data_IF_831810648949
#
_entry.id   IF_831810648949
#
_cell.length_a   1.000
_cell.length_b   1.000
_cell.length_c   1.000
_cell.angle_alpha   90.00
_cell.angle_beta   90.00
_cell.angle_gamma   90.00
#
_symmetry.space_group_name_H-M   'P 1'
#
loop_
_entity.id
_entity.type
_entity.pdbx_description
1 polymer ?
#
# COMPACT_ATOMS: atom_id res chain seq x y z
N UNK A 1 -13.42 -7.67 -42.98
CA UNK A 1 -13.73 -6.51 -43.50
C UNK A 1 -14.07 -5.85 -42.05
N UNK A 2 -13.16 -4.80 -41.68
CA UNK A 2 -13.48 -4.31 -40.99
C UNK A 2 -13.94 -2.87 -40.96
N UNK A 3 -15.30 -3.20 -40.25
CA UNK A 3 -16.01 -1.61 -40.56
C UNK A 3 -15.14 0.03 -39.99
N UNK A 4 -14.44 0.49 -40.36
CA UNK A 4 -14.09 2.10 -40.38
C UNK A 4 -15.03 2.50 -39.71
N UNK A 5 -15.48 2.69 -38.11
CA UNK A 5 -16.14 3.34 -37.74
C UNK A 5 -15.41 4.71 -38.00
N UNK A 6 -16.40 6.21 -38.39
CA UNK A 6 -15.87 7.07 -38.60
C UNK A 6 -15.53 8.21 -37.46
N UNK A 7 -14.58 8.11 -37.13
CA UNK A 7 -14.32 8.96 -35.80
C UNK A 7 -15.21 10.73 -36.62
N UNK A 8 -16.30 10.74 -35.31
CA UNK A 8 -16.91 11.97 -36.03
C UNK A 8 -15.94 13.35 -35.60
N UNK A 9 -16.41 13.67 -36.78
CA UNK A 9 -14.89 15.55 -37.11
C UNK A 9 -16.16 16.28 -35.93
N UNK A 10 -15.20 16.60 -35.26
CA UNK A 10 -15.53 18.29 -34.19
C UNK A 10 -16.69 19.14 -34.33
N UNK A 11 -17.04 19.45 -35.69
CA UNK A 11 -18.32 20.22 -36.57
C UNK A 11 -19.67 19.12 -36.72
N UNK A 12 -19.66 18.04 -35.98
CA UNK A 12 -21.15 17.71 -35.77
C UNK A 12 -21.84 19.10 -34.19
N UNK A 13 -23.09 19.41 -34.60
CA UNK A 13 -23.55 20.25 -34.26
C UNK A 13 -24.25 19.58 -33.07
N UNK A 14 -24.04 19.77 -31.90
CA UNK A 14 -24.60 19.08 -30.48
C UNK A 14 -25.85 19.33 -30.52
N UNK A 15 -26.93 18.59 -30.58
CA UNK A 15 -28.54 18.34 -30.70
C UNK A 15 -28.73 18.72 -29.50
N UNK A 16 -29.44 19.47 -28.59
CA UNK A 16 -29.85 19.38 -27.45
C UNK A 16 -31.57 19.32 -27.76
N UNK A 17 -31.53 17.99 -26.79
CA UNK A 17 -33.07 16.98 -26.89
C UNK A 17 -33.74 17.51 -25.03
N UNK A 18 -34.85 17.67 -25.21
CA UNK A 18 -35.99 17.77 -23.73
C UNK A 18 -36.54 15.99 -23.90
N UNK A 19 -35.77 15.67 -22.44
CA UNK A 19 -36.06 14.48 -22.71
C UNK A 19 -36.88 14.13 -21.42
N UNK A 20 -37.61 13.08 -21.35
CA UNK A 20 -37.88 13.27 -19.71
C UNK A 20 -37.71 12.34 -18.76
N UNK A 21 -37.31 12.95 -17.85
CA UNK A 21 -36.30 12.79 -17.01
C UNK A 21 -36.21 11.14 -16.29
N UNK A 22 -37.61 10.28 -16.33
CA UNK A 22 -38.10 9.37 -15.92
C UNK A 22 -37.47 8.29 -16.79
N UNK A 23 -36.96 8.41 -18.34
CA UNK A 23 -36.19 7.89 -19.03
C UNK A 23 -35.19 7.67 -19.20
N UNK A 24 -34.04 8.38 -18.69
CA UNK A 24 -33.24 8.47 -18.03
C UNK A 24 -32.71 7.67 -17.22
N UNK A 25 -31.51 7.06 -17.33
CA UNK A 25 -30.62 5.62 -16.65
C UNK A 25 -29.47 6.26 -15.38
N UNK A 26 -29.18 6.28 -14.45
CA UNK A 26 -28.33 6.74 -14.04
C UNK A 26 -27.04 5.64 -14.18
N UNK A 27 -25.38 6.13 -14.17
CA UNK A 27 -24.94 5.14 -14.68
C UNK A 27 -24.30 4.27 -12.82
N UNK A 28 -24.46 3.09 -13.16
CA UNK A 28 -24.02 2.46 -11.34
C UNK A 28 -23.09 2.29 -10.99
N UNK A 29 -22.41 2.91 -11.29
CA UNK A 29 -20.69 3.40 -11.11
C UNK A 29 -20.38 4.74 -10.95
N UNK A 30 -21.57 5.51 -11.29
CA UNK A 30 -21.16 7.21 -10.76
C UNK A 30 -19.95 7.19 -9.44
N UNK A 31 -18.96 7.66 -9.62
CA UNK A 31 -18.17 8.26 -8.21
C UNK A 31 -18.30 9.49 -8.31
N UNK A 32 -19.05 10.60 -8.27
CA UNK A 32 -18.96 11.77 -7.78
C UNK A 32 -20.10 11.57 -6.49
N UNK A 33 -19.52 12.35 -5.95
CA UNK A 33 -20.76 12.27 -4.57
C UNK A 33 -20.75 13.74 -4.33
N UNK A 34 -22.44 14.49 -3.76
CA UNK A 34 -22.71 15.60 -3.55
C UNK A 34 -23.48 15.34 -2.37
N UNK A 35 -23.13 16.63 -1.94
CA UNK A 35 -23.66 16.37 -0.21
C UNK A 35 -24.89 16.94 -0.04
N UNK A 36 -26.05 17.06 0.84
CA UNK A 36 -27.29 17.79 0.89
C UNK A 36 -27.31 19.21 0.36
N UNK A 37 -26.50 19.86 0.96
CA UNK A 37 -26.22 20.96 0.89
C UNK A 37 -26.02 21.80 -0.38
N UNK A 38 -25.14 21.11 -1.27
CA UNK A 38 -24.73 21.38 -2.51
C UNK A 38 -25.73 21.04 -3.15
N UNK A 39 -26.59 20.18 -3.38
CA UNK A 39 -27.69 19.26 -3.99
C UNK A 39 -28.82 20.88 -4.06
N UNK A 40 -29.42 21.20 -2.93
CA UNK A 40 -29.95 22.34 -2.66
C UNK A 40 -29.57 23.72 -3.23
N UNK A 41 -28.49 23.91 -3.38
CA UNK A 41 -27.93 24.81 -3.77
C UNK A 41 -27.86 24.74 -5.45
N UNK A 42 -28.32 23.73 -5.87
CA UNK A 42 -28.04 22.83 -7.62
C UNK A 42 -30.03 23.58 -7.68
N UNK A 43 -30.14 22.69 -6.86
CA UNK A 43 -32.12 23.24 -6.91
C UNK A 43 -32.43 24.05 -6.93
N UNK A 44 -31.79 25.22 -6.28
CA UNK A 44 -32.22 26.71 -6.52
C UNK A 44 -31.95 27.63 -7.26
N UNK A 45 -30.76 27.04 -7.73
CA UNK A 45 -29.80 27.20 -9.19
C UNK A 45 -30.55 27.09 -10.41
N UNK A 46 -30.90 26.11 -11.13
CA UNK A 46 -32.00 25.16 -11.79
C UNK A 46 -33.62 26.03 -11.32
N UNK A 47 -33.89 26.33 -10.34
CA UNK A 47 -35.20 27.03 -10.30
C UNK A 47 -35.54 28.57 -10.90
N UNK A 48 -34.00 29.47 -10.47
CA UNK A 48 -34.03 30.33 -10.93
C UNK A 48 -33.30 31.02 -12.07
N UNK A 49 -32.26 29.64 -12.74
CA UNK A 49 -31.53 30.28 -13.94
C UNK A 49 -31.82 29.12 -15.33
N UNK A 50 -32.94 27.81 -14.48
CA UNK A 50 -32.90 26.95 -15.65
C UNK A 50 -31.45 26.09 -15.55
N UNK A 51 -31.60 24.89 -16.75
CA UNK A 51 -30.36 24.38 -16.86
C UNK A 51 -29.49 25.50 -17.73
N UNK A 52 -27.67 25.72 -17.01
CA UNK A 52 -27.35 26.50 -17.60
C UNK A 52 -26.09 25.30 -18.13
N UNK A 53 -26.34 24.06 -17.65
CA UNK A 53 -25.20 22.54 -18.00
C UNK A 53 -26.11 21.85 -18.24
N UNK A 54 -26.00 21.00 -19.42
CA UNK A 54 -26.37 20.02 -19.96
C UNK A 54 -26.51 18.62 -19.02
N UNK A 55 -27.24 17.38 -19.37
CA UNK A 55 -27.08 16.04 -19.29
C UNK A 55 -26.42 15.70 -20.39
N UNK A 56 -25.51 14.64 -20.17
CA UNK A 56 -24.89 14.11 -21.06
C UNK A 56 -25.79 12.30 -21.20
N UNK A 57 -25.98 11.98 -22.14
CA UNK A 57 -26.64 10.84 -21.83
C UNK A 57 -26.13 9.88 -23.43
N UNK A 58 -25.97 8.67 -23.21
CA UNK A 58 -25.27 7.56 -23.92
C UNK A 58 -26.89 6.98 -25.12
N UNK A 59 -26.36 7.74 -26.41
CA UNK A 59 -27.65 7.37 -27.31
C UNK A 59 -28.47 6.39 -27.50
N UNK A 60 -27.85 4.59 -27.19
CA UNK A 60 -28.38 3.62 -26.97
C UNK A 60 -29.37 3.13 -26.24
N UNK A 61 -29.06 3.81 -25.08
CA UNK A 61 -30.34 3.02 -24.19
C UNK A 61 -30.41 4.56 -23.01
N UNK A 62 -30.05 5.86 -22.92
CA UNK A 62 -30.26 6.57 -22.34
C UNK A 62 -29.12 6.83 -20.95
N UNK A 63 -27.97 5.96 -20.74
CA UNK A 63 -27.79 6.33 -19.71
C UNK A 63 -26.70 6.95 -19.39
N UNK A 64 -26.77 8.07 -18.34
CA UNK A 64 -26.12 9.55 -18.16
C UNK A 64 -24.62 8.82 -17.94
N UNK A 65 -23.78 9.66 -18.59
CA UNK A 65 -22.65 9.60 -18.32
C UNK A 65 -21.46 11.38 -17.83
N UNK A 66 -22.96 11.89 -17.49
CA UNK A 66 -22.33 13.06 -17.05
C UNK A 66 -23.43 13.61 -16.60
N UNK A 67 -23.55 15.12 -15.85
CA UNK A 67 -24.70 15.47 -15.21
C UNK A 67 -26.10 14.92 -14.22
N UNK A 68 -25.49 13.99 -13.66
CA UNK A 68 -26.18 12.53 -12.40
C UNK A 68 -26.96 13.63 -11.84
N UNK A 69 -26.32 14.67 -11.06
CA UNK A 69 -26.70 15.23 -9.92
C UNK A 69 -27.94 16.43 -10.51
N UNK A 70 -27.75 16.78 -11.95
CA UNK A 70 -28.79 17.75 -12.49
C UNK A 70 -30.14 16.86 -12.88
N UNK A 71 -29.61 15.44 -13.24
CA UNK A 71 -31.36 14.64 -13.04
C UNK A 71 -31.65 14.65 -12.00
N UNK A 72 -31.19 14.25 -10.83
CA UNK A 72 -31.59 14.28 -9.49
C UNK A 72 -31.94 15.32 -8.79
N UNK A 73 -31.48 16.78 -9.15
CA UNK A 73 -31.83 17.76 -8.72
C UNK A 73 -33.46 18.38 -9.67
N UNK A 74 -33.49 17.56 -10.65
CA UNK A 74 -34.28 17.76 -11.52
C UNK A 74 -36.17 16.92 -10.86
N UNK A 75 -35.65 15.84 -10.44
CA UNK A 75 -36.54 14.63 -10.23
C UNK A 75 -37.01 15.44 -8.52
N UNK A 76 -36.03 15.78 -7.61
CA UNK A 76 -36.43 16.56 -6.65
C UNK A 76 -37.20 17.87 -7.20
N UNK A 77 -37.14 18.19 -8.04
CA UNK A 77 -38.22 19.44 -8.15
C UNK A 77 -39.17 19.04 -9.35
N UNK A 78 -39.56 17.92 -9.09
CA UNK A 78 -40.45 17.56 -10.27
C UNK A 78 -40.90 18.23 -11.59
N UNK A 79 -39.73 18.53 -12.50
CA UNK A 79 -39.43 18.53 -13.82
C UNK A 79 -39.73 16.92 -14.00
N UNK A 80 -40.67 17.53 -15.52
CA UNK A 80 -41.27 16.55 -16.24
C UNK A 80 -39.88 15.86 -17.38
N UNK A 81 -38.90 17.02 -18.07
CA UNK A 81 -37.76 17.00 -18.73
C UNK A 81 -36.69 17.63 -18.24
N UNK A 82 -35.74 17.22 -19.13
CA UNK A 82 -34.23 17.72 -18.63
C UNK A 82 -33.62 17.90 -20.32
N UNK A 83 -32.55 19.24 -20.47
CA UNK A 83 -32.12 19.04 -21.34
C UNK A 83 -31.19 18.18 -21.53
N UNK A 84 -30.61 17.49 -22.84
CA UNK A 84 -29.60 16.51 -23.13
C UNK A 84 -29.14 16.18 -24.36
N UNK A 85 -27.74 16.17 -24.18
CA UNK A 85 -27.37 16.14 -25.01
C UNK A 85 -26.36 14.31 -25.39
N UNK A 86 -26.79 13.85 -26.42
CA UNK A 86 -26.63 12.42 -26.80
C UNK A 86 -25.11 12.14 -27.11
N UNK A 87 -24.35 11.18 -26.68
CA UNK A 87 -23.50 10.93 -27.45
C UNK A 87 -23.61 9.46 -27.55
N UNK A 88 -22.77 9.04 -28.89
CA UNK A 88 -23.05 7.97 -29.80
C UNK A 88 -22.01 7.17 -29.22
N UNK A 89 -21.62 6.36 -28.47
CA UNK A 89 -20.31 5.91 -27.77
C UNK A 89 -20.80 4.36 -27.02
N UNK A 90 -19.83 3.47 -27.07
CA UNK A 90 -19.44 2.14 -27.13
C UNK A 90 -19.98 1.83 -25.28
N UNK A 91 -19.97 1.23 -24.73
CA UNK A 91 -20.44 0.89 -23.06
C UNK A 91 -18.99 1.15 -22.60
N UNK A 92 -17.93 0.73 -22.71
CA UNK A 92 -16.95 0.97 -22.36
C UNK A 92 -16.15 2.57 -22.47
N UNK A 93 -16.39 3.40 -23.93
CA UNK A 93 -15.81 4.71 -23.95
C UNK A 93 -17.22 5.08 -23.12
N UNK A 94 -18.10 4.78 -22.66
CA UNK A 94 -19.10 5.24 -21.90
C UNK A 94 -18.63 5.56 -20.39
N UNK A 95 -18.23 4.42 -19.99
CA UNK A 95 -17.42 4.70 -18.52
C UNK A 95 -16.07 5.55 -18.64
N UNK A 96 -15.27 5.63 -20.04
CA UNK A 96 -14.50 6.22 -19.50
C UNK A 96 -14.13 7.54 -19.82
N UNK A 97 -15.82 8.33 -20.06
CA UNK A 97 -16.45 9.28 -20.85
C UNK A 97 -16.67 9.95 -19.29
N UNK A 98 -17.39 8.89 -18.39
CA UNK A 98 -18.07 9.03 -17.34
C UNK A 98 -17.52 9.87 -16.23
N UNK A 99 -16.31 8.70 -16.35
CA UNK A 99 -14.81 9.28 -15.52
C UNK A 99 -13.88 10.81 -16.29
N UNK A 100 -13.92 10.68 -17.13
CA UNK A 100 -13.11 12.26 -17.79
C UNK A 100 -14.31 13.58 -17.74
N UNK A 101 -15.78 13.17 -17.73
CA UNK A 101 -16.64 14.25 -17.25
C UNK A 101 -16.61 14.79 -15.82
N UNK A 102 -16.25 13.84 -14.71
CA UNK A 102 -16.23 13.95 -13.32
C UNK A 102 -15.07 14.33 -12.75
N UNK A 103 -13.44 14.37 -13.93
CA UNK A 103 -12.22 14.78 -13.08
C UNK A 103 -12.33 16.29 -12.64
N UNK A 104 -13.12 17.37 -13.50
CA UNK A 104 -13.13 18.69 -13.91
C UNK A 104 -13.32 19.47 -12.42
N UNK A 105 -14.06 18.40 -11.23
CA UNK A 105 -14.79 19.43 -10.15
C UNK A 105 -15.71 18.12 -9.18
N UNK A 106 -15.55 18.40 -7.78
CA UNK A 106 -16.16 18.47 -6.93
C UNK A 106 -15.38 16.81 -6.27
N UNK A 107 -16.14 16.44 -5.38
CA UNK A 107 -15.64 15.15 -4.24
C UNK A 107 -15.78 14.02 -5.21
N UNK A 108 -14.88 12.72 -4.47
CA UNK A 108 -15.03 11.79 -5.48
C UNK A 108 -15.54 10.40 -4.37
N UNK A 109 -15.72 9.39 -5.27
CA UNK A 109 -16.17 8.35 -4.09
C UNK A 109 -14.81 7.41 -5.08
N UNK A 110 -13.60 7.68 -4.17
CA UNK A 110 -12.31 7.06 -4.51
C UNK A 110 -12.54 5.28 -4.75
N UNK A 111 -13.25 4.27 -4.23
CA UNK A 111 -13.85 3.56 -4.01
C UNK A 111 -14.11 3.22 -5.67
N UNK A 112 -15.33 3.76 -6.14
CA UNK A 112 -15.99 3.98 -7.15
C UNK A 112 -15.65 3.84 -8.54
N UNK A 113 -14.21 5.41 -8.34
CA UNK A 113 -13.24 5.40 -9.23
C UNK A 113 -12.38 4.25 -9.29
N UNK A 114 -11.80 3.84 -8.35
CA UNK A 114 -10.73 2.65 -8.47
C UNK A 114 -11.22 1.51 -9.02
N UNK A 115 -12.53 1.13 -8.97
CA UNK A 115 -13.29 -0.18 -9.44
C UNK A 115 -13.30 0.44 -10.83
N UNK A 116 -13.47 1.40 -11.33
CA UNK A 116 -13.93 2.13 -12.65
C UNK A 116 -12.48 2.05 -13.73
N UNK A 117 -11.70 2.35 -12.59
CA UNK A 117 -9.95 2.33 -13.26
C UNK A 117 -9.89 0.65 -13.87
N UNK A 118 -9.68 0.36 -12.65
CA UNK A 118 -9.28 -0.97 -12.78
C UNK A 118 -10.07 -2.00 -14.02
N UNK A 119 -11.70 -1.76 -14.37
CA UNK A 119 -12.31 -2.42 -15.29
C UNK A 119 -11.92 -1.72 -16.51
N UNK A 120 -11.62 -0.25 -16.54
CA UNK A 120 -10.93 0.12 -17.84
C UNK A 120 -9.56 -0.05 -18.07
N UNK A 121 -8.67 -0.12 -17.81
CA UNK A 121 -6.95 -1.44 -17.79
C UNK A 121 -7.69 -2.63 -17.95
N UNK A 122 -8.82 -3.61 -18.05
CA UNK A 122 -8.91 -4.80 -18.45
C UNK A 122 -9.31 -4.68 -20.16
N UNK A 123 -9.48 -3.57 -20.60
CA UNK A 123 -10.29 -3.54 -21.86
C UNK A 123 -9.08 -3.79 -22.64
N UNK A 124 -9.16 -4.55 -23.96
CA UNK A 124 -7.75 -4.73 -24.57
C UNK A 124 -7.69 -3.71 -26.01
N UNK A 125 -8.98 -3.26 -26.52
CA UNK A 125 -9.60 -2.25 -27.74
C UNK A 125 -9.33 -0.90 -26.96
N UNK A 126 -8.90 -0.34 -25.22
CA UNK A 126 -9.21 0.94 -24.84
C UNK A 126 -8.04 1.69 -24.93
N UNK A 127 -8.12 3.08 -25.32
CA UNK A 127 -6.98 3.53 -24.78
C UNK A 127 -7.07 4.05 -23.21
N UNK A 128 -6.85 4.26 -22.55
CA UNK A 128 -6.80 4.16 -21.33
C UNK A 128 -6.65 6.02 -20.95
N UNK A 129 -6.16 6.49 -21.73
CA UNK A 129 -5.77 7.60 -21.11
C UNK A 129 -7.10 8.75 -21.94
N UNK A 130 -8.21 8.33 -22.62
CA UNK A 130 -9.44 8.81 -22.88
C UNK A 130 -10.47 9.05 -21.40
N UNK A 131 -10.09 8.52 -20.28
CA UNK A 131 -10.42 8.76 -18.84
C UNK A 131 -10.26 10.01 -18.42
N UNK A 132 -8.93 10.53 -19.19
CA UNK A 132 -8.55 12.00 -18.92
C UNK A 132 -7.35 12.09 -17.99
N UNK A 133 -6.62 10.78 -17.04
CA UNK A 133 -5.76 10.27 -16.20
C UNK A 133 -4.40 10.23 -17.17
N UNK A 134 -3.44 10.69 -16.80
CA UNK A 134 -2.22 9.78 -16.92
C UNK A 134 -1.92 8.54 -16.18
N UNK A 135 -0.99 8.03 -16.32
CA UNK A 135 -0.83 6.66 -15.70
C UNK A 135 -0.37 6.75 -14.33
N UNK A 136 0.62 7.42 -13.69
CA UNK A 136 0.78 8.33 -12.58
C UNK A 136 -0.29 8.32 -12.13
N UNK A 137 -1.30 9.24 -12.45
CA UNK A 137 -2.35 9.59 -11.80
C UNK A 137 -3.78 8.72 -11.51
N UNK A 138 -3.70 7.64 -12.84
CA UNK A 138 -4.28 6.93 -12.32
C UNK A 138 -4.10 5.73 -11.01
N UNK A 139 -2.68 5.28 -11.38
CA UNK A 139 -1.69 4.51 -10.13
C UNK A 139 -2.36 5.26 -8.73
N UNK A 140 -1.82 6.42 -8.59
CA UNK A 140 -2.56 6.98 -7.28
C UNK A 140 -3.89 6.99 -7.25
N UNK A 141 -5.00 6.77 -7.85
CA UNK A 141 -6.40 7.11 -7.88
C UNK A 141 -6.68 5.41 -7.28
N UNK A 142 -5.80 4.50 -7.79
CA UNK A 142 -6.09 3.23 -7.34
C UNK A 142 -5.81 3.48 -5.86
N UNK A 143 -4.67 3.36 -5.30
CA UNK A 143 -3.79 3.40 -4.35
C UNK A 143 -5.10 4.00 -3.20
N UNK A 144 -5.21 5.19 -3.33
CA UNK A 144 -6.44 5.89 -2.62
C UNK A 144 -7.51 5.17 -2.48
N UNK A 145 -8.21 4.57 -3.12
CA UNK A 145 -9.31 3.80 -3.56
C UNK A 145 -8.98 2.71 -2.98
N UNK A 146 -7.94 1.70 -2.47
CA UNK A 146 -7.64 1.17 -1.32
C UNK A 146 -7.19 1.35 -0.14
N UNK A 147 -6.67 2.50 0.05
CA UNK A 147 -6.91 3.28 1.45
C UNK A 147 -8.75 3.15 1.88
N UNK A 148 -9.29 3.90 0.92
CA UNK A 148 -10.81 3.68 1.56
C UNK A 148 -11.44 2.21 2.01
N UNK A 149 -11.17 1.77 0.91
CA UNK A 149 -11.48 0.23 0.94
C UNK A 149 -11.06 -0.96 2.62
N UNK A 150 -10.17 0.04 3.01
CA UNK A 150 -9.89 -0.76 4.61
C UNK A 150 -10.89 -0.45 5.80
N UNK A 151 -11.47 -1.77 6.04
CA UNK A 151 -11.84 -1.68 7.59
C UNK A 151 -11.14 -0.94 8.74
N UNK A 152 -11.65 0.15 9.15
CA UNK A 152 -11.18 1.36 9.98
C UNK A 152 -9.81 0.16 10.78
N UNK A 153 -9.02 0.97 11.38
CA UNK A 153 -7.89 0.63 12.45
C UNK A 153 -7.78 -1.02 12.66
N UNK A 154 -7.20 -1.45 11.75
CA UNK A 154 -6.80 -2.85 12.76
C UNK A 154 -6.16 -2.75 13.57
N UNK A 155 -6.26 -3.34 14.86
CA UNK A 155 -6.02 -3.86 16.00
C UNK A 155 -6.68 -5.28 15.63
N UNK A 156 -5.50 -5.55 15.14
CA UNK A 156 -4.92 -6.99 15.39
C UNK A 156 -5.63 -7.99 16.43
N UNK A 157 -6.75 -8.07 16.24
CA UNK A 157 -7.50 -9.34 17.80
C UNK A 157 -5.70 -9.83 18.45
N UNK A 158 -5.77 -8.98 19.24
CA UNK A 158 -4.45 -9.53 20.25
C UNK A 158 -4.34 -11.11 20.62
N UNK A 159 -5.63 -11.24 20.73
CA UNK A 159 -6.32 -12.55 21.17
C UNK A 159 -5.52 -13.55 19.62
N UNK A 160 -5.42 -13.44 18.39
CA UNK A 160 -5.12 -14.37 17.23
C UNK A 160 -3.84 -14.42 17.08
N UNK A 161 -3.13 -13.35 16.91
CA UNK A 161 -1.31 -12.73 17.58
C UNK A 161 -0.98 -13.88 18.33
N UNK A 162 -1.16 -13.67 19.56
CA UNK A 162 -1.20 -13.94 20.94
C UNK A 162 -1.60 -15.69 21.17
N UNK A 163 -2.67 -16.08 20.61
CA UNK A 163 -2.74 -17.82 20.54
C UNK A 163 -1.65 -18.15 19.45
N UNK A 164 -1.65 -17.62 18.75
CA UNK A 164 -0.27 -18.23 17.65
C UNK A 164 1.14 -17.93 18.04
N UNK A 165 0.97 -17.65 18.54
CA UNK A 165 2.18 -17.33 19.55
C UNK A 165 2.29 -18.14 20.74
N UNK A 166 1.75 -18.19 21.14
CA UNK A 166 1.36 -18.96 22.68
C UNK A 166 0.98 -20.36 22.63
N UNK A 167 0.78 -21.18 21.37
CA UNK A 167 0.67 -22.28 20.95
C UNK A 167 1.76 -22.74 20.09
N UNK A 168 2.72 -21.66 19.41
CA UNK A 168 3.78 -22.07 19.32
C UNK A 168 5.13 -21.93 20.41
N UNK A 169 4.84 -21.60 21.38
CA UNK A 169 5.91 -21.15 22.94
C UNK A 169 6.07 -22.73 23.47
N UNK A 170 4.27 -23.75 23.48
CA UNK A 170 3.73 -24.72 24.33
C UNK A 170 4.47 -26.49 24.46
N UNK A 171 4.87 -26.56 22.85
CA UNK A 171 4.71 -27.50 22.25
C UNK A 171 5.09 -28.30 20.60
N UNK A 172 6.28 -27.55 20.16
CA UNK A 172 6.93 -28.35 19.07
C UNK A 172 7.90 -27.56 18.71
N UNK A 173 9.01 -28.57 18.20
CA UNK A 173 10.01 -28.53 17.99
C UNK A 173 9.32 -27.31 16.15
N UNK A 174 10.18 -26.25 15.59
CA UNK A 174 10.00 -25.61 14.98
C UNK A 174 9.96 -26.30 13.52
N UNK A 175 8.49 -25.67 12.92
CA UNK A 175 9.07 -26.43 11.47
C UNK A 175 9.93 -25.87 10.21
N UNK A 176 10.50 -24.91 10.28
CA UNK A 176 11.26 -24.14 9.65
C UNK A 176 12.15 -24.43 10.19
N UNK A 177 13.49 -24.68 9.27
CA UNK A 177 15.21 -25.24 9.98
C UNK A 177 15.75 -23.91 8.58
N UNK A 178 17.46 -23.81 9.41
CA UNK A 178 17.87 -22.65 8.87
C UNK A 178 17.80 -23.47 7.52
N UNK A 179 18.01 -22.61 6.72
CA UNK A 179 18.20 -22.65 4.72
C UNK A 179 17.05 -23.00 3.94
N UNK A 180 15.88 -23.06 4.82
CA UNK A 180 14.51 -23.23 4.54
C UNK A 180 13.79 -22.57 3.41
N UNK A 181 13.74 -22.29 2.28
CA UNK A 181 12.78 -21.41 1.92
C UNK A 181 11.15 -21.82 1.90
N UNK A 182 10.12 -20.79 2.31
CA UNK A 182 8.92 -20.95 2.38
C UNK A 182 8.20 -19.98 1.73
N UNK A 183 6.75 -20.67 0.77
CA UNK A 183 6.24 -19.67 -0.15
C UNK A 183 4.68 -19.59 0.73
N UNK A 184 4.32 -18.74 1.63
CA UNK A 184 2.86 -18.27 2.33
C UNK A 184 2.24 -17.90 1.03
N UNK A 185 1.49 -17.78 0.23
CA UNK A 185 1.05 -17.62 -0.91
C UNK A 185 1.87 -16.58 -2.13
N UNK A 186 1.61 -15.55 -1.83
CA UNK A 186 2.36 -15.08 -3.07
C UNK A 186 3.92 -14.47 -2.46
N UNK A 187 4.19 -14.94 -1.33
CA UNK A 187 5.41 -14.10 -0.80
C UNK A 187 5.93 -15.30 -1.26
N UNK A 188 7.38 -14.68 0.02
CA UNK A 188 8.83 -15.71 0.03
C UNK A 188 9.19 -15.48 1.35
N UNK A 189 9.42 -16.62 2.28
CA UNK A 189 10.34 -16.63 3.59
C UNK A 189 11.84 -17.33 3.38
N UNK A 190 12.52 -16.80 3.41
CA UNK A 190 14.22 -17.42 3.69
C UNK A 190 14.62 -17.61 5.51
N UNK A 191 14.12 -18.47 5.41
CA UNK A 191 14.75 -18.91 7.11
C UNK A 191 16.52 -18.76 6.94
N UNK A 192 17.25 -17.51 7.36
CA UNK A 192 18.76 -17.60 7.44
C UNK A 192 19.51 -16.24 7.65
N UNK A 193 20.63 -15.93 7.12
CA UNK A 193 21.06 -14.97 7.10
C UNK A 193 20.95 -13.88 5.60
N UNK A 194 20.38 -13.02 5.47
CA UNK A 194 20.48 -12.68 4.52
C UNK A 194 21.20 -11.75 3.56
N UNK A 195 22.63 -11.70 4.54
CA UNK A 195 23.48 -11.12 4.32
C UNK A 195 24.77 -12.31 4.11
N UNK A 196 24.81 -13.28 4.12
CA UNK A 196 25.04 -14.62 3.09
C UNK A 196 24.96 -14.40 1.62
N UNK A 197 26.39 -14.76 0.96
CA UNK A 197 26.21 -14.32 -0.22
C UNK A 197 25.73 -15.31 -1.13
N UNK A 198 24.36 -14.64 -1.70
CA UNK A 198 23.55 -15.22 -2.67
C UNK A 198 21.77 -15.70 -1.83
N UNK A 199 22.14 -15.33 -0.69
CA UNK A 199 20.82 -15.22 -0.06
C UNK A 199 19.60 -14.71 -0.59
N UNK A 200 19.83 -13.57 -0.53
CA UNK A 200 18.92 -12.65 -1.59
C UNK A 200 18.59 -12.88 -2.72
N UNK A 201 19.48 -13.32 -3.44
CA UNK A 201 19.39 -13.60 -5.23
C UNK A 201 18.21 -14.96 -4.97
N UNK A 202 18.53 -15.72 -4.02
CA UNK A 202 17.65 -16.94 -4.05
C UNK A 202 16.58 -16.26 -3.57
N UNK A 203 15.93 -15.47 -2.93
CA UNK A 203 14.59 -15.00 -2.54
C UNK A 203 14.17 -13.89 -3.58
N UNK A 204 15.12 -14.03 -4.71
CA UNK A 204 14.62 -12.64 -5.61
C UNK A 204 14.31 -13.70 -6.89
N UNK A 205 14.61 -14.56 -7.63
CA UNK A 205 14.43 -15.74 -8.35
C UNK A 205 14.92 -14.91 -9.83
N UNK A 206 15.75 -13.95 -9.51
CA UNK A 206 16.06 -13.40 -10.74
C UNK A 206 15.22 -11.92 -11.01
N UNK A 207 14.86 -11.42 -9.55
CA UNK A 207 14.06 -10.18 -9.89
C UNK A 207 14.45 -9.05 -8.84
N UNK A 208 13.90 -8.22 -9.45
CA UNK A 208 14.30 -6.75 -8.25
C UNK A 208 13.18 -6.11 -7.54
N UNK A 209 13.15 -5.83 -6.33
CA UNK A 209 11.99 -5.27 -5.79
C UNK A 209 11.58 -3.61 -5.67
N UNK A 210 10.50 -3.41 -5.39
CA UNK A 210 9.92 -2.16 -6.01
C UNK A 210 9.94 -0.99 -4.76
N UNK A 211 10.27 -1.74 -3.41
CA UNK A 211 10.17 -1.31 -1.81
C UNK A 211 10.93 -1.92 -1.13
N UNK A 212 12.13 -1.28 -0.43
CA UNK A 212 12.44 -2.04 0.67
C UNK A 212 11.78 -1.27 2.35
N UNK A 213 11.49 -2.05 3.06
CA UNK A 213 10.82 -1.66 4.20
C UNK A 213 10.98 -2.60 5.32
N UNK A 214 12.56 -2.00 6.25
CA UNK A 214 13.22 -2.54 6.94
C UNK A 214 13.31 -2.41 8.72
N UNK A 215 13.47 -3.01 9.50
CA UNK A 215 13.77 -3.19 11.31
C UNK A 215 15.39 -3.99 11.75
N UNK A 216 16.41 -2.95 10.67
CA UNK A 216 17.47 -3.54 10.73
C UNK A 216 18.32 -4.05 12.35
N UNK A 217 18.96 -4.82 12.64
CA UNK A 217 19.17 -4.94 14.00
C UNK A 217 20.81 -3.48 14.12
N UNK A 218 20.04 -3.25 15.48
CA UNK A 218 21.21 -1.98 15.77
C UNK A 218 22.74 -1.90 16.17
N UNK A 219 23.04 -3.36 16.66
CA UNK A 219 24.70 -3.69 17.35
C UNK A 219 24.61 -3.21 18.54
N UNK A 220 23.58 -2.38 19.25
CA UNK A 220 23.12 -2.35 20.48
C UNK A 220 23.26 -3.56 21.60
N UNK A 221 23.37 -4.60 21.34
CA UNK A 221 23.12 -5.99 22.25
C UNK A 221 22.07 -5.89 23.24
N UNK A 222 20.96 -5.57 22.31
CA UNK A 222 19.68 -5.46 23.17
C UNK A 222 19.03 -6.52 24.21
N UNK A 223 19.67 -6.78 25.71
CA UNK A 223 19.11 -7.34 26.74
C UNK A 223 17.72 -6.98 26.94
N UNK A 224 16.59 -8.04 26.67
CA UNK A 224 15.39 -7.60 27.42
C UNK A 224 15.50 -7.43 29.07
N UNK A 225 15.56 -6.00 29.15
CA UNK A 225 15.19 -5.85 30.71
C UNK A 225 14.40 -6.22 31.60
N UNK A 226 13.18 -6.72 31.08
CA UNK A 226 12.22 -7.38 31.40
C UNK A 226 11.94 -8.75 31.91
N UNK A 227 13.89 -9.28 31.97
CA UNK A 227 13.66 -10.88 32.67
C UNK A 227 13.23 -10.59 33.98
N UNK A 228 12.42 -11.14 34.75
CA UNK A 228 12.26 -11.84 35.91
C UNK A 228 12.93 -13.37 35.96
N UNK A 229 13.26 -12.54 37.74
CA UNK A 229 14.48 -13.33 38.40
C UNK A 229 14.28 -15.03 37.84
N UNK A 230 15.42 -15.62 37.30
CA UNK A 230 15.87 -16.91 37.36
C UNK A 230 15.56 -17.75 35.47
N UNK A 231 15.17 -16.94 34.37
CA UNK A 231 15.41 -17.05 33.48
C UNK A 231 17.13 -16.74 32.57
N UNK A 232 17.07 -17.67 31.51
CA UNK A 232 18.62 -16.85 30.61
C UNK A 232 18.08 -15.74 30.09
N UNK A 233 18.66 -14.79 29.94
CA UNK A 233 18.83 -13.65 29.03
C UNK A 233 19.42 -14.23 27.64
N UNK A 234 17.93 -13.98 26.85
CA UNK A 234 18.25 -14.05 25.30
C UNK A 234 19.63 -13.00 24.56
N UNK A 235 19.81 -13.02 24.01
CA UNK A 235 20.22 -11.94 22.68
C UNK A 235 19.56 -12.39 21.93
N UNK A 236 19.20 -10.89 21.11
CA UNK A 236 19.44 -11.49 19.30
C UNK A 236 20.29 -11.85 19.08
N UNK A 237 19.99 -12.81 18.23
CA UNK A 237 21.02 -13.33 16.76
C UNK A 237 21.75 -12.15 16.30
N UNK A 238 22.72 -12.04 16.07
CA UNK A 238 23.56 -10.72 15.33
C UNK A 238 23.58 -9.34 16.53
N UNK A 239 23.31 -9.55 17.28
CA UNK A 239 22.82 -8.20 17.94
C UNK A 239 23.65 -7.56 18.84
N UNK A 240 24.58 -9.14 18.96
CA UNK A 240 26.17 -8.43 19.91
C UNK A 240 27.18 -8.51 19.09
N UNK A 241 28.02 -7.26 19.25
CA UNK A 241 29.01 -6.99 19.11
C UNK A 241 29.89 -6.96 17.68
N UNK A 242 29.21 -6.77 16.99
CA UNK A 242 29.39 -6.48 15.72
C UNK A 242 29.45 -5.22 15.74
N UNK A 243 30.52 -3.94 15.49
CA UNK A 243 30.35 -3.06 14.98
C UNK A 243 29.42 -2.73 13.89
N UNK A 244 28.05 -1.68 14.56
CA UNK A 244 27.32 -1.32 13.59
C UNK A 244 27.79 -0.42 11.91
N UNK A 245 28.57 -0.14 12.03
CA UNK A 245 29.35 0.23 10.83
C UNK A 245 29.79 -0.80 9.97
N UNK A 246 30.01 -1.80 10.51
CA UNK A 246 30.50 -3.34 9.26
C UNK A 246 29.53 -3.59 9.17
N UNK A 247 28.20 -4.11 9.51
CA UNK A 247 27.13 -4.42 9.60
C UNK A 247 26.59 -3.27 8.20
N UNK A 248 26.39 -1.81 8.43
CA UNK A 248 26.16 -1.29 7.64
C UNK A 248 26.63 -1.25 6.37
N UNK A 249 27.66 -1.34 6.32
CA UNK A 249 28.85 -1.82 5.08
C UNK A 249 28.24 -2.77 4.18
N UNK A 250 28.56 -3.81 4.86
CA UNK A 250 27.93 -5.11 4.28
C UNK A 250 25.77 -4.96 3.54
N UNK A 251 25.04 -4.87 4.45
CA UNK A 251 24.16 -4.83 4.23
C UNK A 251 23.54 -3.94 3.04
N UNK A 252 23.97 -2.86 3.48
CA UNK A 252 23.63 -1.34 2.18
C UNK A 252 23.77 -1.55 0.86
N UNK A 253 24.84 -1.71 0.24
CA UNK A 253 25.32 -2.02 -0.89
C UNK A 253 24.84 -4.12 -1.35
N UNK A 254 23.98 -4.70 -0.91
CA UNK A 254 23.63 -5.98 -1.13
C UNK A 254 22.37 -5.32 -1.04
N UNK A 255 21.46 -4.56 -0.48
CA UNK A 255 20.08 -4.40 -0.59
C UNK A 255 19.88 -3.60 -1.70
N UNK A 256 20.67 -2.74 -2.07
CA UNK A 256 20.98 -1.64 -2.94
C UNK A 256 20.65 -2.67 -4.33
N UNK A 257 21.72 -3.85 -4.31
CA UNK A 257 22.19 -4.91 -5.25
C UNK A 257 20.58 -5.50 -5.51
N UNK A 258 19.21 -5.30 -4.31
CA UNK A 258 18.20 -6.03 -4.82
C UNK A 258 17.23 -5.47 -5.71
N UNK A 259 17.24 -3.75 -5.77
CA UNK A 259 16.29 -2.72 -5.77
C UNK A 259 16.15 -2.31 -7.50
N UNK A 260 14.98 -2.07 -7.83
CA UNK A 260 15.22 -2.04 -9.20
C UNK A 260 15.28 -0.10 -9.20
N UNK A 261 16.09 0.18 -10.55
CA UNK A 261 16.41 2.04 -10.11
C UNK A 261 14.82 2.75 -9.94
N UNK A 262 15.44 3.64 -9.22
CA UNK A 262 14.57 4.73 -8.71
C UNK A 262 13.52 3.73 -7.34
N UNK A 263 13.13 2.28 -6.84
CA UNK A 263 13.13 2.31 -5.74
C UNK A 263 13.29 2.43 -4.29
N UNK A 264 12.14 2.55 -3.56
CA UNK A 264 12.69 3.62 -2.23
C UNK A 264 13.18 2.24 -0.96
N UNK A 265 13.81 3.31 0.15
CA UNK A 265 14.19 2.54 1.18
C UNK A 265 13.08 3.22 2.09
N UNK A 266 13.00 2.16 2.77
CA UNK A 266 12.52 2.87 4.17
C UNK A 266 12.96 1.90 5.51
N UNK A 267 14.52 2.95 6.34
CA UNK A 267 15.15 2.05 7.12
C UNK A 267 15.11 2.42 8.78
N UNK A 268 14.33 1.81 9.68
CA UNK A 268 13.44 1.94 10.86
C UNK A 268 15.37 1.95 11.35
N UNK A 269 15.70 3.48 12.28
CA UNK A 269 16.99 3.96 12.81
C UNK A 269 16.16 4.47 14.33
N UNK A 270 16.40 3.67 15.17
CA UNK A 270 15.91 3.78 16.83
C UNK A 270 15.95 5.54 16.93
N UNK A 271 15.29 5.96 17.73
CA UNK A 271 15.07 7.90 17.84
C UNK A 271 15.69 7.75 19.34
N UNK A 272 17.15 8.28 19.59
CA UNK A 272 17.38 9.44 20.74
C UNK A 272 18.58 7.94 21.55
N UNK A 273 19.15 8.30 22.56
CA UNK A 273 19.91 7.60 23.53
C UNK A 273 21.40 8.40 23.08
N UNK A 274 21.85 7.41 24.20
CA UNK A 274 23.43 7.54 24.19
C UNK A 274 24.43 7.04 23.13
N UNK A 275 23.34 6.17 22.27
CA UNK A 275 24.25 5.25 20.78
C UNK A 275 23.33 6.53 19.46
N UNK A 276 24.60 6.61 18.82
CA UNK A 276 24.75 7.48 17.50
C UNK A 276 23.88 6.38 16.52
N UNK A 277 22.75 5.49 16.67
CA UNK A 277 22.61 4.40 15.94
C UNK A 277 21.85 5.53 14.49
N UNK A 278 21.16 6.13 14.71
CA UNK A 278 20.68 7.39 13.75
C UNK A 278 21.45 8.20 12.77
N UNK A 279 22.69 8.39 13.53
CA UNK A 279 23.72 9.49 13.00
C UNK A 279 24.61 8.33 11.89
N UNK A 280 24.96 6.98 12.88
CA UNK A 280 25.61 6.24 11.48
C UNK A 280 24.60 5.86 10.74
N UNK A 281 23.90 5.46 11.00
CA UNK A 281 22.89 5.26 9.83
C UNK A 281 22.87 5.75 8.54
N UNK A 282 22.18 7.17 8.75
CA UNK A 282 22.26 8.01 7.78
C UNK A 282 23.60 8.76 7.23
N UNK A 283 24.61 8.91 7.52
CA UNK A 283 26.09 8.13 7.10
C UNK A 283 26.53 7.44 6.42
N UNK A 284 25.87 6.24 6.57
CA UNK A 284 26.14 5.11 5.76
C UNK A 284 25.11 4.66 4.71
N UNK A 285 24.16 5.07 4.41
CA UNK A 285 23.30 5.61 3.91
C UNK A 285 22.94 6.21 2.60
N UNK A 286 23.39 7.64 2.84
CA UNK A 286 24.13 8.51 2.08
C UNK A 286 24.87 8.29 1.21
N UNK A 287 26.37 6.92 1.27
CA UNK A 287 27.38 6.68 0.45
C UNK A 287 26.65 5.77 -0.38
N UNK A 288 25.95 5.41 -0.41
CA UNK A 288 25.14 4.09 -1.38
C UNK A 288 23.55 4.99 -2.24
N UNK A 289 22.93 5.92 -1.35
CA UNK A 289 21.27 6.13 -1.40
C UNK A 289 21.49 7.64 -2.03
N UNK A 290 20.75 8.17 -2.56
CA UNK A 290 19.93 9.46 -2.16
C UNK A 290 18.72 9.86 -1.34
N UNK A 291 19.30 10.40 -0.46
CA UNK A 291 18.72 10.43 0.89
C UNK A 291 17.31 11.47 0.84
N UNK A 292 15.90 10.68 0.58
CA UNK A 292 15.13 11.46 0.20
C UNK A 292 13.92 12.23 1.72
N UNK A 293 14.07 11.89 2.80
CA UNK A 293 13.01 11.99 4.36
C UNK A 293 13.86 11.27 5.41
N UNK A 294 13.53 12.34 6.26
CA UNK A 294 13.60 11.46 7.84
C UNK A 294 12.22 11.66 8.32
N UNK A 295 11.36 10.29 8.30
CA UNK A 295 10.19 10.25 8.87
C UNK A 295 10.89 9.91 10.38
N UNK A 296 9.31 10.31 10.81
CA UNK A 296 9.05 10.40 12.27
C UNK A 296 8.28 9.64 12.76
N UNK A 297 8.09 8.66 13.27
CA UNK A 297 6.90 7.39 13.92
C UNK A 297 6.64 8.23 15.16
N UNK A 298 5.85 8.70 16.05
CA UNK A 298 5.58 9.15 16.44
C UNK A 298 4.65 7.91 17.72
N UNK A 299 5.30 7.69 18.91
CA UNK A 299 4.65 6.19 19.13
C UNK A 299 3.08 6.65 20.20
N UNK A 300 2.82 7.88 20.12
CA UNK A 300 2.10 8.31 21.24
C UNK A 300 2.10 8.50 22.34
N UNK A 301 2.61 7.15 23.16
CA UNK A 301 3.11 7.18 24.76
C UNK A 301 4.68 7.38 24.62
N UNK A 302 4.91 7.84 25.91
CA UNK A 302 6.64 7.91 26.01
C UNK A 302 6.90 6.67 26.65
N UNK A 303 7.86 5.81 26.38
CA UNK A 303 9.34 5.14 26.64
C UNK A 303 9.58 5.71 28.38
N UNK A 304 10.64 4.69 28.66
CA UNK A 304 11.52 4.66 29.92
C UNK A 304 12.70 5.78 29.06
N UNK A 305 12.56 6.74 30.54
CA UNK A 305 13.91 7.51 29.97
C UNK A 305 14.46 8.62 31.22
N UNK A 306 15.44 9.08 31.28
CA UNK A 306 15.40 9.82 32.06
C UNK A 306 15.92 11.31 31.36
N UNK A 307 15.38 12.59 31.63
CA UNK A 307 14.61 13.87 31.31
C UNK A 307 13.66 14.05 30.17
N UNK A 308 14.38 14.25 28.79
CA UNK A 308 13.31 14.22 27.53
C UNK A 308 12.80 11.77 27.55
N UNK A 309 11.80 12.08 27.56
CA UNK A 309 11.11 10.76 27.68
C UNK A 309 10.96 10.14 25.94
N UNK A 310 11.72 9.22 25.13
CA UNK A 310 11.53 8.58 24.15
C UNK A 310 10.21 8.35 23.73
N UNK A 311 9.67 8.94 22.42
CA UNK A 311 8.03 9.19 22.25
C UNK A 311 8.56 9.08 20.43
N UNK A 312 9.47 8.65 19.98
CA UNK A 312 9.45 8.29 18.40
C UNK A 312 10.42 7.89 18.01
N UNK A 313 10.54 7.39 16.65
CA UNK A 313 12.08 6.78 16.14
C UNK A 313 11.67 7.37 15.13
N UNK A 314 13.00 7.33 14.34
CA UNK A 314 13.79 7.33 12.78
C UNK A 314 13.07 6.45 11.84
N UNK A 315 12.76 7.12 10.79
CA UNK A 315 12.91 5.87 9.21
C UNK A 315 13.34 6.76 8.59
N UNK A 316 14.05 6.40 8.06
CA UNK A 316 15.03 7.13 6.74
C UNK A 316 14.70 6.96 5.43
N UNK A 317 13.96 7.58 4.93
CA UNK A 317 13.54 7.22 3.57
C UNK A 317 14.79 7.60 2.28
N UNK A 318 15.65 6.88 1.51
CA UNK A 318 16.49 6.48 0.57
C UNK A 318 15.98 6.11 -0.63
N UNK A 319 16.47 6.38 -1.96
CA UNK A 319 16.30 5.87 -3.01
C UNK A 319 17.69 4.62 -3.56
N UNK A 320 17.26 4.44 -4.57
CA UNK A 320 18.42 3.23 -5.37
C UNK A 320 18.40 4.48 -6.93
N UNK A 321 18.74 6.13 -6.76
CA UNK A 321 18.64 6.73 -7.81
C UNK A 321 17.29 7.49 -8.05
N UNK A 322 16.95 8.36 -9.19
CA UNK A 322 16.00 8.97 -8.92
C UNK A 322 15.11 8.56 -8.74
N UNK A 323 13.89 8.60 -8.05
CA UNK A 323 12.76 8.04 -7.55
C UNK A 323 11.42 8.55 -8.72
N UNK A 324 10.77 7.10 -9.03
CA UNK A 324 9.88 7.57 -10.62
C UNK A 324 8.39 8.00 -10.10
N UNK A 325 7.51 6.91 -8.84
CA UNK A 325 6.44 7.15 -8.84
C UNK A 325 6.24 7.13 -7.21
N UNK A 326 5.56 8.31 -6.92
CA UNK A 326 4.74 8.69 -5.34
C UNK A 326 3.52 8.29 -5.84
N UNK A 327 2.77 7.19 -5.01
CA UNK A 327 1.52 6.62 -4.69
C UNK A 327 0.76 7.05 -3.05
N UNK A 328 1.76 7.62 -2.85
CA UNK A 328 1.16 8.36 -1.33
C UNK A 328 0.06 9.42 -2.12
N UNK A 329 -0.87 10.18 -1.25
CA UNK A 329 -1.50 11.40 -1.96
C UNK A 329 -0.48 12.33 -0.93
N UNK A 330 -0.88 14.03 -1.49
CA UNK A 330 -0.23 14.88 -1.66
C UNK A 330 -0.33 15.61 0.04
N UNK A 331 -1.58 14.63 1.10
CA UNK A 331 -1.52 15.04 2.20
C UNK A 331 -0.89 14.29 2.79
N UNK A 332 -0.08 13.41 3.10
CA UNK A 332 1.31 12.54 3.36
C UNK A 332 2.39 13.08 4.25
N UNK A 333 1.92 13.05 5.55
CA UNK A 333 2.89 14.09 6.52
C UNK A 333 4.34 13.10 6.67
N UNK A 334 5.09 13.48 6.71
CA UNK A 334 6.66 12.52 7.58
C UNK A 334 6.25 12.78 8.96
N UNK A 335 5.50 12.93 9.94
CA UNK A 335 4.86 12.32 11.54
C UNK A 335 4.31 11.52 11.43
N UNK A 336 4.51 10.35 11.59
CA UNK A 336 3.58 9.06 11.61
C UNK A 336 2.76 8.49 12.76
N UNK A 337 1.82 9.01 13.36
CA UNK A 337 1.18 8.74 14.70
C UNK A 337 0.34 7.37 14.41
N UNK A 338 0.93 6.29 14.95
CA UNK A 338 0.77 4.83 15.53
C UNK A 338 1.07 4.65 16.65
N UNK A 339 -0.03 3.69 17.49
CA UNK A 339 0.83 3.33 18.85
C UNK A 339 1.61 2.32 18.81
N UNK A 340 2.42 2.02 19.90
CA UNK A 340 3.15 0.62 19.82
C UNK A 340 2.52 -0.17 19.93
N UNK A 341 2.66 -1.32 18.94
CA UNK A 341 1.96 -3.30 19.56
C UNK A 341 2.42 -2.94 20.53
N UNK A 342 1.56 -3.34 21.46
CA UNK A 342 1.33 -3.80 22.65
C UNK A 342 2.21 -5.06 23.17
N UNK A 343 3.45 -5.51 23.74
CA UNK A 343 3.87 -7.01 23.88
C UNK A 343 3.29 -7.04 24.73
N UNK A 344 2.77 -8.39 24.70
CA UNK A 344 2.39 -9.65 25.19
C UNK A 344 3.61 -9.54 26.24
N UNK A 345 3.17 -10.61 27.31
CA UNK A 345 4.22 -10.70 28.51
C UNK A 345 5.17 -11.56 27.43
N UNK A 346 6.76 -11.01 28.01
CA UNK A 346 7.47 -12.37 27.60
C UNK A 346 8.29 -13.00 26.52
N UNK A 347 8.78 -12.13 25.29
CA UNK A 347 9.98 -12.58 24.79
C UNK A 347 10.53 -11.78 23.27
N UNK A 348 9.81 -10.92 23.07
CA UNK A 348 10.23 -9.87 21.65
C UNK A 348 10.34 -8.63 22.23
N UNK A 349 11.40 -7.83 21.46
CA UNK A 349 11.47 -6.25 21.35
C UNK A 349 10.29 -6.38 20.53
N UNK A 350 9.25 -4.99 20.72
CA UNK A 350 8.49 -4.75 19.75
C UNK A 350 8.28 -4.47 18.76
N UNK A 351 7.65 -5.14 18.35
CA UNK A 351 6.72 -5.31 16.65
C UNK A 351 6.91 -3.93 16.33
N UNK A 352 7.02 -3.71 14.93
CA UNK A 352 6.57 -2.57 14.62
C UNK A 352 5.16 -2.93 13.94
N UNK A 353 4.64 -1.83 14.44
CA UNK A 353 2.53 -1.91 14.41
C UNK A 353 2.50 -2.06 12.91
N UNK A 354 2.02 -2.99 12.30
CA UNK A 354 1.34 -3.50 10.88
C UNK A 354 0.55 -2.20 10.63
N UNK A 355 -0.06 -1.29 10.88
CA UNK A 355 -1.22 -0.25 10.07
C UNK A 355 -0.09 0.67 10.10
N UNK A 356 1.47 1.07 10.82
CA UNK A 356 2.28 1.89 10.16
C UNK A 356 2.79 1.56 9.02
N UNK A 357 3.01 -0.02 8.96
CA UNK A 357 4.08 -0.30 7.75
C UNK A 357 3.37 -0.70 6.47
N UNK A 358 1.63 -0.76 6.59
CA UNK A 358 0.86 -0.77 5.80
C UNK A 358 0.61 1.07 5.06
N UNK A 359 0.80 2.19 6.10
CA UNK A 359 0.95 2.95 5.59
C UNK A 359 2.05 3.58 4.18
N UNK A 360 3.06 3.31 4.78
CA UNK A 360 4.61 3.57 3.88
C UNK A 360 4.40 2.23 3.32
N UNK A 361 3.95 0.94 2.77
CA UNK A 361 3.77 0.32 1.80
C UNK A 361 2.66 0.94 0.42
N UNK A 362 2.24 1.51 0.76
CA UNK A 362 0.53 2.03 -0.01
C UNK A 362 1.40 3.64 -0.91
N UNK A 363 2.10 4.22 0.42
CA UNK A 363 2.93 5.59 -0.37
C UNK A 363 3.67 4.90 -1.29
N UNK A 364 4.89 4.03 -0.76
CA UNK A 364 6.07 3.54 -1.55
C UNK A 364 5.96 2.19 -2.40
N UNK A 365 4.87 1.75 -2.58
CA UNK A 365 5.31 0.11 -3.47
C UNK A 365 3.95 0.50 -4.49
N UNK A 366 4.08 -0.01 -5.96
CA UNK A 366 2.59 0.03 -6.72
C UNK A 366 1.82 -1.09 -6.40
N UNK A 367 0.75 -1.06 -6.78
CA UNK A 367 -0.14 -2.43 -6.30
C UNK A 367 0.34 -3.53 -7.49
N UNK A 368 0.52 -4.65 -6.14
CA UNK A 368 0.93 -5.88 -6.74
C UNK A 368 2.43 -5.52 -7.08
N UNK A 369 3.29 -4.86 -6.19
CA UNK A 369 4.42 -4.83 -6.43
C UNK A 369 5.52 -5.53 -4.75
N UNK A 370 6.60 -5.41 -5.08
CA UNK A 370 7.48 -6.46 -4.46
C UNK A 370 7.78 -5.55 -3.68
N UNK A 371 7.65 -6.30 -1.99
CA UNK A 371 8.19 -5.77 -0.73
C UNK A 371 9.42 -6.55 -0.17
N UNK A 372 10.81 -5.77 -0.04
CA UNK A 372 11.92 -6.95 0.73
C UNK A 372 12.18 -6.26 2.04
N UNK A 373 11.22 -7.56 2.45
CA UNK A 373 12.30 -7.13 4.39
C UNK A 373 13.63 -8.03 4.77
N UNK A 374 15.04 -7.58 4.50
CA UNK A 374 15.94 -8.53 5.05
C UNK A 374 16.14 -8.93 6.59
N UNK A 375 15.37 -8.00 7.04
CA UNK A 375 15.52 -8.86 8.74
C UNK A 375 13.81 -8.62 9.39
N UNK A 376 13.14 -9.40 9.08
CA UNK A 376 11.90 -9.70 9.18
C UNK A 376 11.16 -9.81 10.04
N UNK A 377 11.77 -10.43 10.87
CA UNK A 377 11.54 -10.69 12.88
C UNK A 377 10.58 -11.96 12.50
N UNK A 378 9.10 -11.16 13.57
CA UNK A 378 7.83 -11.99 13.56
C UNK A 378 7.14 -11.76 12.56
N UNK A 379 7.72 -11.03 11.09
CA UNK A 379 6.66 -10.97 10.12
C UNK A 379 5.73 -9.81 9.78
N UNK A 380 6.10 -8.42 10.38
CA UNK A 380 4.52 -7.71 10.57
C UNK A 380 4.73 -7.05 9.00
N UNK A 381 6.16 -7.15 8.47
CA UNK A 381 5.93 -6.22 7.30
C UNK A 381 5.44 -7.45 6.14
N UNK A 382 5.44 -8.68 6.46
CA UNK A 382 4.64 -9.73 5.36
C UNK A 382 3.27 -10.00 5.40
N UNK A 383 2.73 -9.61 7.25
CA UNK A 383 1.16 -9.66 7.24
C UNK A 383 1.01 -7.76 6.52
N UNK A 384 1.75 -6.98 6.63
CA UNK A 384 1.32 -5.79 5.80
C UNK A 384 1.35 -5.67 4.49
N UNK A 385 1.71 -6.33 3.80
CA UNK A 385 1.97 -6.43 2.65
C UNK A 385 0.95 -7.25 2.05
N UNK A 386 0.84 -8.63 2.81
CA UNK A 386 -0.56 -9.35 2.27
C UNK A 386 -2.03 -8.30 2.67
N UNK A 387 -2.34 -7.76 4.03
CA UNK A 387 -3.16 -6.72 3.84
C UNK A 387 -3.52 -5.55 3.03
N UNK A 388 -2.34 -5.16 2.49
CA UNK A 388 -2.52 -4.00 1.44
C UNK A 388 -2.11 -4.82 -0.43
N UNK A 389 -2.27 -6.37 -0.48
CA UNK A 389 -2.16 -6.58 -2.05
C UNK A 389 -1.14 -6.75 -2.99
N UNK A 390 0.26 -6.52 -1.54
CA UNK A 390 1.82 -6.53 -2.01
C UNK A 390 1.98 -7.73 -1.61
N UNK A 391 3.22 -8.35 -2.94
CA UNK A 391 3.80 -9.35 -2.50
C UNK A 391 5.11 -8.97 -1.28
N UNK A 392 5.59 -10.01 -0.49
CA UNK A 392 6.67 -9.45 0.14
C UNK A 392 7.68 -10.84 0.53
N UNK A 393 8.70 -10.47 0.30
CA UNK A 393 10.17 -10.94 0.10
C UNK A 393 10.87 -11.44 1.40
N UNK A 394 10.32 -12.01 2.45
CA UNK A 394 11.19 -12.02 3.63
C UNK A 394 12.41 -12.70 4.12
N UNK A 395 13.52 -12.15 4.75
CA UNK A 395 14.39 -13.07 5.02
C UNK A 395 14.23 -13.00 6.92
N UNK A 396 14.73 -13.89 7.77
CA UNK A 396 14.81 -14.13 8.92
C UNK A 396 15.91 -15.70 9.67
N UNK A 397 16.69 -15.07 10.12
CA UNK A 397 17.76 -15.47 11.11
C UNK A 397 17.65 -16.87 11.70
N UNK A 398 16.53 -16.57 12.39
CA UNK A 398 15.81 -17.05 13.68
C UNK A 398 14.97 -17.89 13.16
N UNK A 399 15.03 -19.23 13.08
CA UNK A 399 14.05 -20.32 12.60
C UNK A 399 12.47 -20.26 13.63
N UNK A 400 13.01 -19.99 14.84
CA UNK A 400 11.19 -19.67 15.38
C UNK A 400 10.39 -18.38 15.04
N UNK A 401 11.24 -17.09 14.69
CA UNK A 401 10.70 -16.09 14.29
C UNK A 401 10.01 -16.40 13.03
N UNK A 402 10.93 -17.17 11.76
CA UNK A 402 10.21 -17.80 10.27
C UNK A 402 9.21 -18.45 10.63
N UNK A 403 8.84 -19.00 12.31
CA UNK A 403 7.56 -19.98 11.87
C UNK A 403 6.20 -19.42 12.39
N UNK A 404 6.87 -18.65 13.59
CA UNK A 404 5.67 -17.18 14.08
C UNK A 404 5.19 -16.73 12.72
N UNK A 405 5.97 -16.11 12.15
CA UNK A 405 5.57 -15.52 10.77
C UNK A 405 5.07 -16.38 10.20
N UNK A 406 5.22 -17.18 9.30
CA UNK A 406 4.16 -18.22 8.60
C UNK A 406 2.75 -18.38 9.46
N UNK A 407 2.71 -19.09 10.65
CA UNK A 407 1.45 -19.34 11.75
C UNK A 407 0.68 -17.87 11.42
N UNK A 408 1.29 -16.86 12.05
CA UNK A 408 0.32 -15.34 11.56
C UNK A 408 -0.33 -15.36 10.73
N UNK A 409 0.17 -15.80 8.90
CA UNK A 409 0.15 -14.79 7.95
C UNK A 409 -1.20 -16.66 7.43
N UNK A 410 -0.92 -17.84 7.91
CA UNK A 410 -1.81 -18.67 7.79
C UNK A 410 -3.36 -18.44 8.92
N UNK A 411 -2.89 -17.58 9.90
CA UNK A 411 -4.45 -17.41 10.63
C UNK A 411 -4.69 -16.14 9.92
N UNK A 412 -4.32 -15.31 9.48
CA UNK A 412 -4.90 -14.31 8.33
C UNK A 412 -5.53 -14.81 7.74
N UNK A 413 -5.18 -15.39 6.51
CA UNK A 413 -5.34 -16.20 5.29
C UNK A 413 -6.47 -17.30 5.50
N UNK A 414 -6.48 -18.15 6.57
CA UNK A 414 -6.94 -19.51 6.32
C UNK A 414 -5.86 -20.58 5.49
N UNK A 415 -5.36 -20.09 4.94
CA UNK A 415 -4.21 -20.84 3.68
C UNK A 415 -2.84 -21.09 4.74
N UNK A 416 -2.41 -22.68 4.46
CA UNK A 416 -1.65 -23.10 4.58
C UNK A 416 -0.46 -22.85 3.86
N UNK A 417 0.70 -22.59 4.48
CA UNK A 417 2.22 -22.31 4.07
C UNK A 417 2.69 -23.46 3.13
N UNK A 418 3.46 -23.43 2.36
CA UNK A 418 4.23 -24.35 1.91
C UNK A 418 5.70 -24.47 1.46
N UNK A 419 6.19 -25.17 2.11
CA UNK A 419 7.60 -25.17 1.28
C UNK A 419 7.71 -24.72 0.05
N UNK A 420 8.91 -23.73 -0.36
CA UNK A 420 8.88 -23.69 -1.63
C UNK A 420 9.66 -24.26 -2.54
N UNK A 421 9.46 -25.03 -3.66
CA UNK A 421 9.93 -25.83 -4.96
C UNK A 421 11.57 -24.95 -5.03
N UNK A 422 12.48 -25.85 -4.85
CA UNK A 422 13.79 -25.12 -5.10
C UNK A 422 13.72 -26.26 -6.73
N UNK A 423 13.99 -25.00 -7.46
CA UNK A 423 14.31 -25.55 -8.77
C UNK A 423 15.81 -25.77 -8.79
N UNK A 424 15.92 -27.06 -8.79
CA UNK A 424 17.18 -27.41 -9.11
C UNK A 424 18.03 -27.09 -10.10
N UNK A 425 18.75 -25.99 -10.08
CA UNK A 425 19.45 -25.80 -10.92
C UNK A 425 20.27 -26.91 -11.30
N UNK A 426 20.00 -28.18 -12.43
CA UNK A 426 20.32 -29.35 -13.28
C UNK A 426 21.66 -28.53 -13.98
N UNK A 427 22.55 -28.87 -13.48
CA UNK A 427 24.20 -28.19 -14.04
C UNK A 427 24.09 -27.98 -15.47
N UNK A 428 24.57 -26.81 -16.36
CA UNK A 428 25.19 -26.18 -17.24
C UNK A 428 26.34 -25.44 -17.27
#
# INVERSE_FOLDING_TARGET
MSEQRSKQTPEAALRICQVPVASLRPFPGNPRIMSSQELEKLKRSISEFGFVELVAARKADNTIVGGHWREEAAKALHLKTVPVVYVDVSEAEARALCVALNKIGGEWDLRKVGHLLEELKGLPDLDETLSGFDEGEMEQLLSDSERQQMPGPYVESFESAAEALQQHRESAPTRVKPGDTWQPGRHRLYCGDSLVLGALEQLLDGGKVDLVLTDPPYGIGYQSTLAKRGRRKRAIANDAAEDYNEFLSRALPMIKSTMKRGAVMYWFAGGGGGDPVLAKALLAITQHFDLLNVLVWDKLDPGLGWRWRRSWEAIIEASAGKPRIWHGGTDCRNVLRFPKAIPQQDDHPTPKPVPLLEEIIRAAAPTRGIVLDPFAGAGPTLIAAERTGRSCLAAEIEPRYADIMLARWEALTGSAAAPARTRTTAGR
#
